data_IF_293316497406
#
_entry.id   IF_293316497406
#
_cell.length_a   1.000
_cell.length_b   1.000
_cell.length_c   1.000
_cell.angle_alpha   90.00
_cell.angle_beta   90.00
_cell.angle_gamma   90.00
#
_symmetry.space_group_name_H-M   'P 1'
#
loop_
_entity.id
_entity.type
_entity.pdbx_description
1 polymer ?
#
# COMPACT_ATOMS: atom_id res chain seq x y z
N UNK A 1 -3.13 -12.28 -4.08
CA UNK A 1 -2.65 -11.13 -4.33
C UNK A 1 -2.94 -11.27 -5.77
N UNK A 2 -3.58 -12.14 -6.67
CA UNK A 2 -3.98 -12.01 -7.95
C UNK A 2 -5.96 -11.51 -7.57
N UNK A 3 -6.28 -11.42 -6.72
CA UNK A 3 -7.96 -11.50 -6.20
C UNK A 3 -8.48 -10.72 -7.59
N UNK A 4 -8.06 -8.99 -7.50
CA UNK A 4 -8.12 -7.96 -8.29
C UNK A 4 -8.24 -8.37 -9.94
N UNK A 5 -7.43 -9.23 -10.12
CA UNK A 5 -6.98 -9.44 -11.94
C UNK A 5 -8.07 -10.58 -12.35
N UNK A 6 -8.23 -11.68 -10.88
CA UNK A 6 -9.44 -12.02 -11.29
C UNK A 6 -10.87 -11.53 -11.75
N UNK A 7 -11.41 -10.69 -10.50
CA UNK A 7 -12.31 -10.33 -10.15
C UNK A 7 -12.39 -9.42 -11.80
N UNK A 8 -11.71 -8.75 -12.88
CA UNK A 8 -11.65 -7.87 -13.39
C UNK A 8 -12.05 -8.62 -14.62
N UNK A 9 -11.19 -10.03 -14.66
CA UNK A 9 -11.46 -11.20 -15.95
C UNK A 9 -12.80 -11.57 -15.89
N UNK A 10 -13.35 -11.47 -14.81
CA UNK A 10 -14.31 -12.45 -14.53
C UNK A 10 -14.44 -14.01 -14.84
N UNK A 11 -15.70 -14.77 -14.16
CA UNK A 11 -15.74 -16.64 -14.72
C UNK A 11 -15.21 -17.09 -13.44
N UNK A 12 -14.92 -18.09 -14.34
CA UNK A 12 -13.63 -19.61 -13.07
C UNK A 12 -12.45 -19.36 -13.33
N UNK A 13 -11.65 -19.44 -12.15
CA UNK A 13 -10.54 -19.75 -11.80
C UNK A 13 -9.79 -20.89 -11.01
N UNK A 14 -9.46 -22.11 -11.63
CA UNK A 14 -8.65 -22.80 -11.10
C UNK A 14 -7.66 -22.62 -10.57
N UNK A 15 -7.42 -22.87 -9.14
CA UNK A 15 -6.25 -22.63 -8.18
C UNK A 15 -5.72 -23.98 -7.95
N UNK A 16 -4.46 -23.85 -8.37
CA UNK A 16 -3.65 -25.35 -8.19
C UNK A 16 -3.07 -25.06 -7.15
N UNK A 17 -3.67 -25.70 -6.11
CA UNK A 17 -2.75 -25.53 -4.73
C UNK A 17 -4.02 -25.92 -3.39
N UNK A 18 -3.80 -25.59 -2.41
CA UNK A 18 -4.70 -25.70 -1.53
C UNK A 18 -4.61 -24.27 -0.72
N UNK A 19 -5.98 -23.91 -0.61
CA UNK A 19 -6.83 -22.89 0.12
C UNK A 19 -7.35 -22.71 1.53
N UNK A 20 -7.07 -21.76 2.35
CA UNK A 20 -8.16 -22.11 3.70
C UNK A 20 -9.14 -21.78 3.24
N UNK A 21 -10.65 -22.46 3.78
CA UNK A 21 -11.89 -22.41 4.02
C UNK A 21 -12.41 -21.00 4.61
N UNK A 22 -11.62 -20.35 5.84
CA UNK A 22 -12.16 -18.95 6.40
C UNK A 22 -11.56 -17.71 4.95
N UNK A 23 -10.27 -18.25 4.39
CA UNK A 23 -10.16 -17.30 3.52
C UNK A 23 -11.05 -17.67 2.26
N UNK A 24 -11.39 -18.49 1.85
CA UNK A 24 -12.49 -18.43 0.67
C UNK A 24 -13.69 -17.61 1.19
N UNK A 25 -14.40 -18.07 2.22
CA UNK A 25 -15.25 -17.37 3.18
C UNK A 25 -15.36 -15.94 3.42
N UNK A 26 -14.14 -15.31 3.61
CA UNK A 26 -14.19 -13.81 3.56
C UNK A 26 -13.75 -13.56 1.93
N UNK A 27 -13.19 -14.00 0.87
CA UNK A 27 -13.25 -13.69 -0.42
C UNK A 27 -14.59 -13.71 -1.20
N UNK A 28 -15.63 -14.34 -0.34
CA UNK A 28 -17.40 -14.14 -1.04
C UNK A 28 -17.78 -12.73 -1.14
N UNK A 29 -17.30 -12.57 0.36
CA UNK A 29 -18.10 -10.72 1.08
C UNK A 29 -16.69 -9.81 0.11
N UNK A 30 -15.34 -10.11 0.30
CA UNK A 30 -14.69 -9.04 -0.50
C UNK A 30 -15.14 -8.98 -2.03
N UNK A 31 -15.40 -10.01 -2.62
CA UNK A 31 -15.71 -9.62 -3.72
C UNK A 31 -16.99 -9.09 -4.29
N UNK A 32 -17.98 -9.25 -3.20
CA UNK A 32 -19.52 -8.96 -3.17
C UNK A 32 -19.22 -7.63 -2.88
N UNK A 33 -18.74 -6.95 -1.97
CA UNK A 33 -18.12 -5.31 -1.63
C UNK A 33 -17.41 -4.76 -2.84
N UNK A 34 -16.17 -5.26 -3.56
CA UNK A 34 -15.68 -4.47 -4.27
C UNK A 34 -16.44 -4.53 -5.84
N UNK A 35 -17.22 -5.61 -6.47
CA UNK A 35 -18.32 -5.73 -7.24
C UNK A 35 -19.22 -4.50 -7.16
N UNK A 36 -20.04 -4.27 -6.34
CA UNK A 36 -20.62 -3.40 -5.71
C UNK A 36 -20.34 -1.89 -5.61
N UNK A 37 -18.90 -1.41 -5.49
CA UNK A 37 -18.28 -0.24 -5.59
C UNK A 37 -17.90 0.11 -6.98
N UNK A 38 -17.65 -1.05 -7.67
CA UNK A 38 -16.51 -0.85 -8.48
C UNK A 38 -17.31 -2.03 -9.84
N UNK A 39 -18.71 -1.66 -9.84
CA UNK A 39 -19.60 -2.70 -10.74
C UNK A 39 -19.55 -2.73 -12.27
N UNK A 40 -18.42 -1.62 -13.15
CA UNK A 40 -18.29 -1.46 -14.17
C UNK A 40 -16.97 -1.98 -14.60
N UNK A 41 -15.99 -2.68 -13.59
CA UNK A 41 -14.72 -2.89 -13.58
C UNK A 41 -14.85 -4.29 -12.58
N UNK A 42 -15.33 -4.79 -12.03
CA UNK A 42 -14.95 -5.81 -11.18
C UNK A 42 -16.49 -6.74 -10.78
N UNK A 43 -16.00 -8.28 -11.18
CA UNK A 43 -17.28 -9.16 -10.89
C UNK A 43 -16.98 -9.91 -10.09
N UNK A 44 -17.48 -10.75 -9.14
CA UNK A 44 -17.53 -11.87 -8.43
C UNK A 44 -17.40 -13.01 -9.16
N UNK A 45 -16.46 -13.75 -8.68
CA UNK A 45 -15.89 -14.91 -9.49
C UNK A 45 -15.95 -16.45 -8.87
N UNK A 46 -15.81 -17.62 -9.64
CA UNK A 46 -15.75 -18.79 -8.83
C UNK A 46 -14.26 -18.82 -8.68
N UNK A 47 -14.04 -19.27 -7.70
CA UNK A 47 -12.71 -19.56 -7.28
C UNK A 47 -12.73 -20.77 -7.19
N UNK A 48 -12.56 -22.13 -7.95
CA UNK A 48 -12.04 -23.46 -7.29
C UNK A 48 -10.61 -23.77 -7.10
N UNK A 49 -10.38 -24.11 -5.70
CA UNK A 49 -8.96 -24.95 -5.67
C UNK A 49 -8.63 -26.36 -5.86
N UNK A 50 -7.64 -26.92 -5.85
CA UNK A 50 -7.01 -28.19 -6.02
C UNK A 50 -7.41 -28.76 -4.57
N UNK A 51 -7.49 -28.36 -3.57
CA UNK A 51 -7.88 -28.83 -2.06
C UNK A 51 -8.34 -27.55 -1.46
N UNK A 52 -9.33 -27.47 -0.30
CA UNK A 52 -9.46 -26.99 0.79
C UNK A 52 -9.33 -27.54 1.97
N UNK A 53 -8.52 -26.46 2.81
CA UNK A 53 -8.10 -26.51 4.18
C UNK A 53 -8.93 -25.91 5.14
N UNK A 54 -9.75 -26.95 5.84
CA UNK A 54 -10.51 -26.51 6.99
C UNK A 54 -9.31 -26.04 8.53
N UNK A 55 -9.76 -24.68 8.56
CA UNK A 55 -8.28 -23.78 9.40
C UNK A 55 -9.55 -23.24 10.49
N UNK A 56 -10.51 -23.20 10.36
CA UNK A 56 -11.66 -22.97 11.76
C UNK A 56 -10.96 -23.22 12.61
N UNK A 57 -10.41 -24.24 13.04
CA UNK A 57 -10.21 -24.54 14.57
C UNK A 57 -8.32 -24.15 14.79
N UNK A 58 -7.43 -23.69 13.49
CA UNK A 58 -6.22 -23.45 13.81
C UNK A 58 -6.23 -22.37 14.94
N UNK A 59 -4.73 -22.57 15.80
CA UNK A 59 -4.44 -21.83 16.87
C UNK A 59 -4.61 -20.21 16.53
N UNK A 60 -5.05 -19.61 17.39
CA UNK A 60 -4.38 -18.06 17.19
C UNK A 60 -2.62 -17.81 17.27
N UNK A 61 -2.55 -16.70 16.62
CA UNK A 61 -0.72 -16.33 17.08
C UNK A 61 -0.85 -15.51 16.38
N UNK A 62 -0.11 -14.29 17.67
CA UNK A 62 -0.20 -12.73 17.36
C UNK A 62 1.58 -12.68 16.77
N UNK A 63 2.33 -13.29 16.35
CA UNK A 63 3.40 -13.28 15.52
C UNK A 63 3.00 -12.68 14.36
N UNK A 64 3.71 -11.59 14.11
CA UNK A 64 3.69 -11.20 12.73
C UNK A 64 4.85 -10.85 12.41
N UNK A 65 4.87 -10.28 10.37
CA UNK A 65 5.62 -9.75 9.56
C UNK A 65 5.37 -8.44 8.83
N UNK A 66 6.02 -7.29 9.33
CA UNK A 66 5.63 -6.17 8.79
C UNK A 66 5.89 -5.62 7.52
N UNK A 67 4.63 -5.32 6.70
CA UNK A 67 5.16 -4.27 5.17
C UNK A 67 5.62 -3.51 5.40
N UNK A 68 7.05 -3.60 5.16
CA UNK A 68 8.29 -2.44 5.76
C UNK A 68 9.04 -1.36 4.81
N UNK A 69 7.85 -1.07 3.92
CA UNK A 69 8.73 -0.14 2.95
C UNK A 69 9.79 1.69 3.62
N UNK A 70 10.12 1.73 4.68
CA UNK A 70 10.18 2.69 5.65
C UNK A 70 9.06 3.71 4.73
N UNK A 71 7.85 3.73 4.39
CA UNK A 71 6.92 4.57 4.66
C UNK A 71 6.35 5.16 5.37
N UNK A 72 5.63 6.73 5.79
CA UNK A 72 5.11 7.01 6.69
C UNK A 72 4.46 6.37 7.83
N UNK A 73 3.12 5.69 7.13
CA UNK A 73 2.09 4.77 7.73
C UNK A 73 2.91 3.65 8.28
N UNK A 74 3.38 2.84 7.48
CA UNK A 74 4.50 1.56 8.37
C UNK A 74 5.62 1.84 9.05
N UNK A 75 5.76 2.89 8.99
CA UNK A 75 6.85 3.28 10.18
C UNK A 75 6.51 3.67 11.65
N UNK A 76 4.96 4.00 11.18
CA UNK A 76 4.16 4.56 12.66
C UNK A 76 3.20 3.25 13.04
N UNK A 77 3.52 2.37 12.36
CA UNK A 77 2.75 1.59 12.67
C UNK A 77 3.48 -0.01 13.49
N UNK A 78 5.06 0.35 13.00
CA UNK A 78 6.03 -0.29 13.34
C UNK A 78 6.51 0.05 14.69
N UNK A 79 6.59 1.07 14.97
CA UNK A 79 6.89 2.27 16.09
C UNK A 79 6.14 1.96 17.29
N UNK A 80 4.69 1.45 16.51
CA UNK A 80 3.44 1.37 18.11
C UNK A 80 3.35 -0.06 18.25
N UNK A 81 3.63 -1.09 17.48
CA UNK A 81 3.76 -2.34 18.14
C UNK A 81 5.49 -2.93 18.57
N UNK A 82 6.52 -1.95 17.97
CA UNK A 82 7.49 -3.05 18.97
C UNK A 82 8.47 -1.95 19.06
N UNK A 83 8.02 -0.52 19.60
CA UNK A 83 8.91 0.70 20.16
C UNK A 83 9.14 -0.13 21.99
N UNK A 84 10.20 -0.16 22.11
CA UNK A 84 10.59 -0.67 23.56
C UNK A 84 9.92 0.67 24.34
N UNK A 85 9.59 1.74 23.84
CA UNK A 85 9.35 3.10 24.97
C UNK A 85 7.95 3.57 24.58
N UNK A 86 6.72 2.02 24.07
CA UNK A 86 5.58 2.20 23.94
C UNK A 86 4.81 2.25 24.72
N UNK A 87 3.75 2.91 25.04
CA UNK A 87 2.43 2.53 25.91
C UNK A 87 2.25 1.24 26.18
N UNK A 88 1.70 -0.07 26.84
CA UNK A 88 1.46 -1.01 26.78
C UNK A 88 0.21 -0.88 26.00
N UNK A 89 -0.33 -1.76 25.25
CA UNK A 89 -1.50 -1.97 24.18
C UNK A 89 -1.92 -3.37 24.12
N UNK A 90 -3.47 -3.47 24.56
CA UNK A 90 -3.93 -4.95 24.40
C UNK A 90 -4.17 -5.54 23.06
N UNK A 91 -3.71 -4.68 21.63
CA UNK A 91 -3.94 -4.62 20.27
C UNK A 91 -2.29 -5.27 20.02
N UNK A 92 -1.47 -5.17 20.37
CA UNK A 92 0.12 -4.94 20.11
C UNK A 92 0.55 -6.37 19.49
N UNK A 93 0.91 -6.86 18.62
CA UNK A 93 1.18 -8.02 17.93
C UNK A 93 2.76 -7.99 18.31
N UNK A 94 3.06 -9.38 17.91
CA UNK A 94 4.54 -9.59 18.12
C UNK A 94 5.28 -10.09 16.94
N UNK A 95 5.68 -8.67 16.87
CA UNK A 95 6.30 -8.60 15.15
C UNK A 95 8.02 -9.13 15.17
N UNK A 96 7.84 -10.00 14.71
CA UNK A 96 9.57 -11.06 14.59
C UNK A 96 10.13 -11.04 13.20
N UNK A 97 9.53 -10.15 12.30
CA UNK A 97 10.03 -9.88 11.08
C UNK A 97 9.35 -8.27 10.20
N UNK A 98 10.17 -8.21 9.36
CA UNK A 98 9.81 -6.90 8.11
C UNK A 98 10.03 -7.77 7.04
N UNK A 99 9.13 -7.37 6.32
CA UNK A 99 9.12 -7.65 4.64
C UNK A 99 9.16 -6.13 3.81
N UNK A 100 10.44 -6.51 2.87
CA UNK A 100 10.71 -5.59 2.09
C UNK A 100 10.27 -6.03 0.77
N UNK A 101 9.55 -5.42 0.26
CA UNK A 101 9.03 -5.94 -1.30
C UNK A 101 9.78 -5.42 -2.51
N UNK A 102 10.57 -5.60 -3.28
CA UNK A 102 11.29 -5.20 -4.62
C UNK A 102 10.02 -5.72 -5.36
N UNK A 103 9.85 -4.39 -6.50
CA UNK A 103 9.07 -4.72 -7.87
C UNK A 103 7.32 -5.07 -7.39
N UNK A 104 7.15 -4.18 -6.34
CA UNK A 104 5.67 -3.63 -5.98
C UNK A 104 4.77 -2.53 -6.95
N UNK A 105 5.60 -1.27 -6.43
CA UNK A 105 5.53 0.10 -7.25
C UNK A 105 6.66 0.40 -8.16
N UNK A 106 7.57 -0.36 -8.28
CA UNK A 106 8.65 -0.21 -8.92
C UNK A 106 9.06 -1.66 -9.81
N UNK A 107 9.74 -1.50 -11.07
CA UNK A 107 10.63 -2.62 -11.83
C UNK A 107 11.51 -3.12 -10.69
N UNK A 108 11.76 -4.75 -11.34
CA UNK A 108 12.76 -5.36 -10.20
C UNK A 108 14.33 -5.02 -10.81
N UNK A 109 14.57 -3.95 -11.48
CA UNK A 109 15.89 -3.46 -11.80
C UNK A 109 16.54 -2.97 -11.10
N UNK A 110 16.10 -2.34 -10.36
CA UNK A 110 16.80 -1.09 -9.44
C UNK A 110 17.47 -1.79 -8.37
N UNK A 111 18.32 -2.32 -8.63
CA UNK A 111 19.43 -3.02 -7.28
C UNK A 111 20.07 -2.36 -6.50
N UNK A 112 21.02 -1.13 -6.93
CA UNK A 112 21.71 -0.21 -5.97
C UNK A 112 20.71 0.87 -5.29
N UNK A 113 19.53 0.94 -5.65
CA UNK A 113 18.40 1.82 -4.48
C UNK A 113 18.18 1.00 -3.92
N UNK A 114 17.67 -0.73 -4.49
CA UNK A 114 16.91 -1.39 -3.45
C UNK A 114 17.96 -1.73 -2.22
N UNK A 115 19.10 -1.63 -2.73
CA UNK A 115 20.08 -1.93 -1.76
C UNK A 115 20.28 -1.58 -0.27
N UNK A 116 20.10 -0.01 -0.84
CA UNK A 116 20.26 1.41 0.42
C UNK A 116 19.08 1.13 1.09
N UNK A 117 17.91 0.45 0.39
CA UNK A 117 16.62 0.92 1.07
C UNK A 117 16.73 -0.41 2.26
N UNK A 118 17.33 -1.24 1.50
CA UNK A 118 17.02 -2.20 2.76
C UNK A 118 18.17 -2.28 3.65
N UNK A 119 19.35 -1.50 3.38
CA UNK A 119 20.34 -0.96 4.66
C UNK A 119 19.73 -0.17 5.41
N UNK A 120 18.69 1.06 5.00
CA UNK A 120 18.17 1.98 5.91
C UNK A 120 16.98 0.87 6.61
N UNK A 121 16.16 0.52 5.92
CA UNK A 121 15.38 -0.58 6.75
C UNK A 121 15.91 -1.38 7.87
N UNK A 122 16.71 -2.16 7.50
CA UNK A 122 17.42 -3.20 8.08
C UNK A 122 17.73 -2.55 9.52
N UNK A 123 18.26 -1.34 9.67
CA UNK A 123 18.87 -0.34 10.26
C UNK A 123 18.04 0.14 11.56
N UNK A 124 16.65 0.33 10.61
CA UNK A 124 15.40 0.67 11.09
C UNK A 124 14.73 -0.09 12.50
N UNK A 125 14.60 -1.36 11.57
CA UNK A 125 13.97 -2.59 12.47
C UNK A 125 14.93 -2.99 13.50
N UNK A 126 15.94 -2.96 13.71
CA UNK A 126 16.98 -3.02 14.24
C UNK A 126 17.34 -2.30 16.06
N UNK A 127 17.02 -1.36 15.48
CA UNK A 127 16.58 -0.88 16.75
C UNK A 127 15.47 -0.80 17.84
N UNK A 128 14.41 -1.95 16.94
CA UNK A 128 12.67 -1.85 17.72
C UNK A 128 12.99 -3.08 17.93
N UNK A 129 14.50 -3.64 18.15
CA UNK A 129 14.82 -5.25 18.58
C UNK A 129 14.64 -6.30 17.41
N UNK A 130 13.81 -6.27 16.08
CA UNK A 130 13.80 -6.87 15.09
C UNK A 130 14.57 -7.00 14.30
N UNK A 131 15.41 -8.48 13.99
CA UNK A 131 16.47 -9.06 13.51
C UNK A 131 16.31 -9.46 12.02
N UNK A 132 15.14 -9.18 11.35
CA UNK A 132 14.56 -9.77 10.34
C UNK A 132 13.95 -9.17 9.27
N UNK A 133 15.03 -8.88 8.09
CA UNK A 133 14.40 -8.18 7.49
C UNK A 133 14.61 -8.87 6.27
N UNK A 134 13.18 -9.59 5.81
CA UNK A 134 12.89 -10.48 4.30
C UNK A 134 12.71 -9.60 3.45
N UNK A 135 13.43 -9.98 2.32
CA UNK A 135 12.97 -9.73 1.00
C UNK A 135 11.93 -10.64 -0.14
N UNK A 136 10.94 -10.02 -0.62
CA UNK A 136 10.14 -10.30 -1.83
C UNK A 136 10.40 -9.84 -3.23
N UNK A 137 11.02 -10.53 -4.35
CA UNK A 137 10.85 -9.71 -5.43
C UNK A 137 9.49 -10.29 -6.14
N UNK A 138 9.31 -9.29 -6.71
CA UNK A 138 8.15 -9.54 -7.49
C UNK A 138 7.81 -9.41 -8.76
N UNK A 139 7.60 -9.24 -9.94
CA UNK A 139 7.59 -8.66 -11.91
C UNK A 139 5.83 -8.43 -11.94
N UNK A 140 5.49 -8.28 -10.64
CA UNK A 140 3.64 -7.90 -10.78
C UNK A 140 3.13 -6.69 -11.98
N UNK A 141 4.15 -5.56 -11.26
CA UNK A 141 3.93 -4.42 -12.51
C UNK A 141 4.13 -4.91 -13.97
N UNK A 142 5.15 -5.69 -14.16
CA UNK A 142 5.55 -6.17 -15.66
C UNK A 142 4.13 -7.17 -16.65
N UNK A 143 3.91 -7.88 -15.61
CA UNK A 143 2.79 -8.53 -15.47
C UNK A 143 1.39 -7.67 -16.02
N UNK A 144 1.20 -6.91 -15.10
CA UNK A 144 -0.33 -6.28 -15.07
C UNK A 144 0.66 -4.63 -15.01
N UNK A 145 0.90 -3.96 -16.45
CA UNK A 145 1.32 -2.54 -16.38
C UNK A 145 0.26 -1.83 -15.77
N UNK A 146 0.83 -1.10 -15.00
CA UNK A 146 -0.22 -0.02 -13.85
C UNK A 146 -0.72 0.95 -14.97
N UNK A 147 -0.63 1.17 -15.75
CA UNK A 147 -1.39 2.23 -17.14
C UNK A 147 -1.75 1.31 -18.08
N UNK A 148 -1.64 -0.02 -18.66
CA UNK A 148 -2.59 -0.75 -19.63
C UNK A 148 -3.54 -1.60 -19.34
N UNK A 149 -4.61 -1.76 -18.18
CA UNK A 149 -5.67 -2.66 -18.30
C UNK A 149 -6.68 -1.29 -17.93
N UNK A 150 -6.25 -0.53 -17.52
CA UNK A 150 -7.48 0.32 -16.44
C UNK A 150 -7.86 1.80 -17.00
N UNK A 151 -6.77 2.68 -18.06
CA UNK A 151 -7.20 3.58 -18.91
C UNK A 151 -6.49 4.45 -19.80
N UNK A 152 -6.30 4.04 -20.71
CA UNK A 152 -5.96 5.50 -21.90
C UNK A 152 -7.64 6.45 -21.51
N UNK A 153 -6.61 7.07 -20.85
CA UNK A 153 -6.55 8.96 -21.14
C UNK A 153 -6.66 9.86 -19.53
N UNK A 154 -6.44 9.10 -18.49
CA UNK A 154 -6.21 10.33 -17.30
C UNK A 154 -5.79 9.85 -16.00
N UNK A 155 -5.40 8.72 -15.59
CA UNK A 155 -4.88 8.42 -14.39
C UNK A 155 -3.51 7.32 -14.37
N UNK A 156 -1.99 8.24 -14.32
CA UNK A 156 -1.36 7.42 -13.92
C UNK A 156 -1.55 6.59 -12.71
N UNK A 157 -1.43 5.33 -12.23
CA UNK A 157 -1.61 4.73 -11.11
C UNK A 157 -3.14 4.19 -10.58
N UNK A 158 -3.87 4.75 -11.04
CA UNK A 158 -5.32 3.69 -10.42
C UNK A 158 -5.42 2.17 -10.02
N UNK A 159 -4.88 1.69 -10.98
CA UNK A 159 -4.50 0.17 -10.99
C UNK A 159 -3.82 -0.08 -9.41
N UNK A 160 -2.37 0.52 -9.45
CA UNK A 160 -2.08 -0.13 -8.15
C UNK A 160 -3.00 0.88 -6.72
N UNK A 161 -3.42 2.13 -7.13
CA UNK A 161 -4.17 2.20 -5.83
C UNK A 161 -5.15 1.20 -5.86
N UNK A 162 -5.82 0.58 -6.14
CA UNK A 162 -6.85 -0.53 -5.95
C UNK A 162 -6.71 -2.06 -5.68
N UNK A 163 -5.26 -2.38 -6.06
CA UNK A 163 -4.88 -3.73 -5.85
C UNK A 163 -3.55 -3.89 -4.26
N UNK A 164 -2.84 -2.73 -4.46
CA UNK A 164 -1.81 -2.70 -3.87
C UNK A 164 -1.56 -3.98 -2.30
N UNK A 165 -2.86 -3.46 -1.34
CA UNK A 165 -2.81 -4.22 -0.81
C UNK A 165 -2.94 -5.80 -0.54
N UNK A 166 -4.18 -6.19 -0.99
CA UNK A 166 -4.26 -7.46 -1.91
C UNK A 166 -3.11 -8.43 -2.82
N UNK A 167 -2.33 -7.33 -3.34
CA UNK A 167 -1.00 -7.77 -3.85
C UNK A 167 -0.04 -8.39 -3.04
N UNK A 168 0.35 -7.28 -1.70
CA UNK A 168 1.39 -7.32 -0.54
C UNK A 168 0.72 -8.14 -0.05
N UNK A 169 -0.15 -8.34 0.50
CA UNK A 169 -1.04 -9.30 1.95
C UNK A 169 -0.28 -10.48 1.02
N UNK A 170 -0.74 -10.86 -0.19
CA UNK A 170 -0.64 -12.20 -1.36
C UNK A 170 0.79 -12.60 -1.03
N UNK A 171 1.80 -11.25 -1.19
CA UNK A 171 3.15 -11.66 -1.11
C UNK A 171 3.95 -11.74 0.30
N UNK A 172 3.39 -11.52 1.35
CA UNK A 172 3.23 -11.86 2.93
C UNK A 172 2.75 -13.35 2.77
N UNK A 173 2.03 -13.47 2.69
CA UNK A 173 1.27 -14.91 2.92
C UNK A 173 2.07 -15.95 2.41
N UNK A 174 3.37 -16.22 1.56
CA UNK A 174 4.09 -16.88 1.34
C UNK A 174 5.15 -17.37 2.76
N UNK A 175 4.71 -16.60 4.02
CA UNK A 175 5.63 -16.54 4.99
C UNK A 175 4.44 -17.14 6.04
N UNK A 176 2.99 -17.40 6.20
CA UNK A 176 2.57 -17.64 6.72
C UNK A 176 2.22 -18.84 7.57
N UNK A 177 3.63 -19.74 7.72
CA UNK A 177 3.99 -20.67 8.23
C UNK A 177 4.68 -20.48 9.75
N UNK A 178 5.18 -19.08 9.21
CA UNK A 178 6.20 -18.83 10.23
C UNK A 178 5.51 -17.46 11.30
N UNK A 179 4.78 -17.04 10.69
CA UNK A 179 3.80 -15.71 11.27
C UNK A 179 2.30 -15.60 11.05
N UNK A 180 1.43 -16.02 11.71
CA UNK A 180 0.13 -15.62 11.94
C UNK A 180 -0.54 -14.27 11.59
N UNK A 181 0.83 -13.46 11.59
CA UNK A 181 -0.13 -11.77 11.15
C UNK A 181 0.59 -11.14 10.18
N UNK A 182 -0.02 -10.68 9.10
CA UNK A 182 0.52 -9.28 8.65
C UNK A 182 0.22 -8.17 9.28
N UNK A 183 1.09 -7.62 9.58
CA UNK A 183 1.19 -5.57 10.06
C UNK A 183 1.19 -4.72 9.33
N UNK A 184 0.02 -4.19 8.88
CA UNK A 184 -0.15 -2.93 7.73
C UNK A 184 -0.02 -1.39 7.92
N UNK A 185 0.95 -0.42 7.67
CA UNK A 185 0.29 0.79 8.39
C UNK A 185 -0.77 1.46 7.08
N UNK A 186 -2.02 2.56 7.97
CA UNK A 186 -3.66 2.07 7.85
C UNK A 186 -2.68 3.44 6.76
N UNK A 187 -3.78 3.44 5.32
CA UNK A 187 -4.05 4.68 4.52
C UNK A 187 -4.28 5.81 5.16
N UNK A 188 -6.02 6.34 5.02
CA UNK A 188 -6.86 7.22 5.19
C UNK A 188 -7.24 6.69 6.78
N UNK A 189 -7.53 7.77 7.46
CA UNK A 189 -8.22 7.84 8.91
C UNK A 189 -9.74 7.16 8.83
N UNK A 190 -10.24 6.76 9.93
CA UNK A 190 -11.72 6.06 10.24
C UNK A 190 -12.68 7.08 10.02
N UNK A 191 -12.64 8.44 9.68
CA UNK A 191 -13.12 9.71 9.62
C UNK A 191 -13.13 10.29 8.38
N UNK A 192 -12.83 9.66 7.27
CA UNK A 192 -12.37 9.83 5.84
C UNK A 192 -13.48 9.24 5.28
N UNK A 193 -13.89 7.94 5.83
CA UNK A 193 -15.25 7.46 4.88
C UNK A 193 -14.61 6.98 3.61
N UNK A 194 -13.28 6.75 3.28
CA UNK A 194 -12.90 6.47 2.02
C UNK A 194 -12.61 4.56 2.12
N UNK A 195 -13.85 3.89 1.46
CA UNK A 195 -13.84 2.34 1.16
C UNK A 195 -13.87 1.70 -0.06
N UNK A 196 -13.29 2.83 -1.04
CA UNK A 196 -12.86 2.20 -2.68
C UNK A 196 -11.68 2.58 -2.84
N UNK A 197 -10.90 2.29 -1.80
CA UNK A 197 -9.08 2.78 -1.99
C UNK A 197 -8.50 1.30 -1.46
N UNK A 198 -7.62 0.98 -2.30
CA UNK A 198 -7.45 -0.80 -2.36
C UNK A 198 -6.87 -0.83 -0.39
N UNK A 199 -6.76 0.13 0.04
CA UNK A 199 -6.74 -0.47 1.17
C UNK A 199 -7.71 0.56 2.00
N UNK A 200 -8.97 0.16 2.89
CA UNK A 200 -9.40 0.54 3.58
C UNK A 200 -10.11 -0.60 4.81
N UNK A 201 -10.75 -0.14 5.81
CA UNK A 201 -11.02 -0.35 7.03
C UNK A 201 -11.90 -1.65 6.99
N UNK A 202 -12.82 -1.42 5.78
CA UNK A 202 -14.06 -2.60 5.51
C UNK A 202 -13.43 -3.76 4.72
N UNK A 203 -12.96 -3.48 3.86
CA UNK A 203 -12.22 -4.87 2.71
C UNK A 203 -10.87 -5.53 3.23
N UNK A 204 -10.26 -4.75 3.76
CA UNK A 204 -8.93 -5.25 3.98
C UNK A 204 -8.89 -6.22 5.33
N UNK A 205 -9.71 -7.21 6.19
CA UNK A 205 -9.50 -7.90 7.15
C UNK A 205 -10.39 -8.85 6.32
N UNK A 206 -11.06 -8.35 5.24
CA UNK A 206 -11.15 -10.04 4.34
C UNK A 206 -10.59 -10.77 3.57
N UNK A 207 -9.28 -10.15 3.35
CA UNK A 207 -8.01 -10.85 2.86
C UNK A 207 -7.09 -12.18 3.73
N UNK A 208 -7.74 -11.73 5.39
CA UNK A 208 -7.53 -13.07 6.21
C UNK A 208 -8.23 -14.09 6.10
N UNK A 209 -7.07 -14.94 6.37
CA UNK A 209 -7.43 -16.59 7.11
C UNK A 209 -7.31 -16.48 8.73
N UNK A 210 -7.68 -17.54 8.76
CA UNK A 210 -7.99 -17.97 10.28
C UNK A 210 -6.23 -18.35 10.87
N UNK A 211 -5.62 -18.40 9.46
CA UNK A 211 -3.90 -19.03 10.35
C UNK A 211 -3.04 -17.48 9.83
N UNK A 212 -3.87 -16.84 9.19
CA UNK A 212 -3.31 -15.55 8.68
C UNK A 212 -3.56 -14.58 8.33
N UNK A 213 -3.69 -13.63 9.32
CA UNK A 213 -4.70 -12.10 9.69
C UNK A 213 -3.97 -11.25 8.93
N UNK A 214 -4.68 -10.32 7.96
CA UNK A 214 -4.24 -9.13 7.56
C UNK A 214 -4.96 -8.04 8.72
N UNK A 215 -3.82 -7.35 9.50
CA UNK A 215 -3.69 -6.79 10.68
C UNK A 215 -3.10 -5.01 10.68
N UNK A 216 -4.16 -4.42 10.54
CA UNK A 216 -3.81 -2.62 10.21
C UNK A 216 -3.66 -1.97 11.15
N UNK A 217 -2.99 -0.78 11.37
CA UNK A 217 -2.57 -0.18 12.26
C UNK A 217 -2.60 1.26 11.87
N UNK A 218 -3.36 2.17 12.54
CA UNK A 218 -3.31 3.72 12.36
C UNK A 218 -4.85 3.88 11.77
N UNK A 219 -5.84 3.39 11.60
CA UNK A 219 -6.99 3.99 11.29
C UNK A 219 -7.69 4.67 12.03
N UNK A 220 -7.09 5.06 13.51
CA UNK A 220 -7.50 6.24 14.72
C UNK A 220 -7.06 7.42 14.18
N UNK A 221 -5.84 7.56 13.37
CA UNK A 221 -5.02 8.65 12.87
C UNK A 221 -4.81 9.48 11.78
N UNK A 222 -4.92 10.33 11.69
CA UNK A 222 -4.58 11.49 10.53
C UNK A 222 -3.21 10.97 10.06
N UNK A 223 -3.08 11.36 8.66
CA UNK A 223 -1.33 11.26 8.21
C UNK A 223 -0.66 12.02 9.29
N UNK A 224 -0.89 13.45 9.53
CA UNK A 224 -0.27 14.76 10.30
C UNK A 224 0.04 14.20 12.14
N UNK A 225 -0.64 13.68 12.33
CA UNK A 225 -0.61 13.13 13.84
C UNK A 225 -0.09 11.30 13.71
N UNK A 226 0.10 10.77 12.77
CA UNK A 226 1.62 9.55 12.02
C UNK A 226 3.25 10.30 12.05
N UNK A 227 2.85 11.28 11.00
CA UNK A 227 3.80 12.58 11.26
C UNK A 227 4.54 12.81 12.51
N UNK A 228 3.66 13.41 13.70
CA UNK A 228 3.94 13.91 14.86
C UNK A 228 4.43 12.98 15.87
N UNK A 229 4.18 11.64 15.58
CA UNK A 229 4.40 10.42 16.36
C UNK A 229 6.21 10.14 15.93
N UNK A 230 6.01 9.55 14.45
CA UNK A 230 7.73 9.44 13.66
C UNK A 230 8.32 10.18 14.32
N UNK A 231 8.10 12.00 14.57
CA UNK A 231 8.99 13.08 14.60
C UNK A 231 9.66 12.53 16.25
N UNK A 232 9.14 12.21 16.77
CA UNK A 232 9.87 11.58 17.93
C UNK A 232 10.59 10.33 18.06
N UNK A 233 11.10 9.65 17.07
CA UNK A 233 11.54 8.77 16.60
C UNK A 233 12.98 8.90 16.10
N UNK A 234 13.79 9.55 16.36
CA UNK A 234 15.27 10.18 15.43
C UNK A 234 15.60 8.77 14.60
N UNK A 235 15.47 7.93 14.54
CA UNK A 235 15.99 6.74 13.14
C UNK A 235 15.24 6.22 12.50
N UNK A 236 14.03 6.65 13.20
CA UNK A 236 12.11 6.08 12.03
C UNK A 236 12.53 7.46 10.95
N UNK A 237 12.27 8.68 11.68
CA UNK A 237 12.45 9.95 10.95
C UNK A 237 13.48 9.77 9.86
N UNK A 238 15.16 9.83 10.07
CA UNK A 238 16.20 10.06 9.23
C UNK A 238 16.00 9.01 8.39
N UNK A 239 15.50 7.35 8.58
CA UNK A 239 15.18 5.98 7.39
C UNK A 239 13.82 6.46 6.69
N UNK A 240 13.03 7.80 7.14
CA UNK A 240 11.79 7.88 6.10
C UNK A 240 11.93 7.75 4.70
N UNK A 241 10.81 6.96 4.02
CA UNK A 241 10.84 7.28 2.59
C UNK A 241 10.02 7.06 1.93
N UNK A 242 9.21 8.40 1.80
CA UNK A 242 7.69 8.85 1.31
C UNK A 242 7.97 8.43 -0.16
N UNK A 243 9.20 8.98 -0.98
CA UNK A 243 9.17 8.83 -2.67
C UNK A 243 9.04 8.22 -3.23
N UNK A 244 7.74 8.25 -4.27
CA UNK A 244 7.44 7.31 -5.26
C UNK A 244 8.75 7.06 -6.59
N UNK A 245 9.67 8.43 -6.87
CA UNK A 245 10.02 8.31 -8.11
C UNK A 245 11.26 7.53 -7.68
N UNK A 246 11.89 7.05 -8.81
CA UNK A 246 13.00 6.76 -8.81
C UNK A 246 14.44 7.20 -8.88
N UNK A 247 14.68 7.82 -7.79
CA UNK A 247 16.67 8.37 -7.88
C UNK A 247 17.56 7.28 -7.36
N UNK A 248 18.57 7.32 -8.38
CA UNK A 248 19.14 6.30 -7.86
C UNK A 248 20.27 6.90 -6.72
N UNK A 249 20.37 8.40 -6.34
CA UNK A 249 21.31 9.52 -5.76
C UNK A 249 20.57 9.93 -4.72
N UNK A 250 18.74 9.96 -4.47
CA UNK A 250 18.57 10.70 -3.71
C UNK A 250 17.13 9.63 -2.71
N UNK A 251 17.02 9.37 -1.69
CA UNK A 251 15.84 8.60 -1.19
C UNK A 251 14.74 9.45 -1.52
N UNK A 252 14.46 10.80 -0.78
CA UNK A 252 13.32 11.66 -1.14
C UNK A 252 13.41 12.61 -1.75
N UNK A 253 12.59 13.07 -3.38
CA UNK A 253 13.23 14.28 -3.87
C UNK A 253 12.84 15.20 -3.22
N UNK A 254 11.76 15.26 -2.15
CA UNK A 254 11.38 16.85 -1.79
C UNK A 254 9.78 17.44 -2.74
N UNK A 255 9.92 16.76 -4.01
CA UNK A 255 9.06 17.61 -4.77
C UNK A 255 7.88 17.56 -5.56
N UNK A 256 8.07 15.87 -5.44
CA UNK A 256 6.79 15.42 -5.61
C UNK A 256 5.52 15.36 -4.80
N UNK A 257 4.46 15.40 -4.88
CA UNK A 257 2.91 15.32 -4.07
C UNK A 257 3.41 14.70 -2.94
N UNK A 258 3.90 13.46 -3.05
CA UNK A 258 3.77 12.51 -1.63
C UNK A 258 5.18 12.87 -0.64
N UNK A 259 6.19 13.55 -1.24
CA UNK A 259 6.96 14.36 -0.31
C UNK A 259 6.69 15.60 0.19
N UNK A 260 5.82 16.29 -0.83
CA UNK A 260 5.32 17.99 -0.73
C UNK A 260 4.45 18.20 0.43
N UNK A 261 3.28 16.83 0.03
CA UNK A 261 2.14 16.64 1.72
C UNK A 261 2.92 16.02 2.80
N UNK A 262 4.00 15.21 2.51
CA UNK A 262 4.73 14.61 3.70
C UNK A 262 5.38 15.69 4.47
N UNK A 263 6.23 16.70 4.16
CA UNK A 263 6.83 17.88 4.52
C UNK A 263 5.48 18.61 5.51
N UNK A 264 4.49 18.88 5.06
CA UNK A 264 3.10 19.66 5.41
C UNK A 264 2.80 18.96 6.45
N UNK A 265 2.37 17.78 6.53
CA UNK A 265 2.18 16.86 7.42
C UNK A 265 3.49 17.24 8.63
N UNK A 266 4.28 17.28 8.35
CA UNK A 266 5.44 17.48 9.94
C UNK A 266 5.12 18.44 10.16
N UNK A 267 5.19 20.07 9.33
CA UNK A 267 5.22 20.94 9.53
C UNK A 267 3.85 21.50 10.78
N UNK A 268 2.68 21.11 9.95
CA UNK A 268 1.26 21.14 10.91
C UNK A 268 1.87 20.36 12.67
N UNK A 269 2.87 18.78 12.37
CA UNK A 269 3.06 19.16 13.60
C UNK A 269 3.95 19.83 14.80
N UNK A 270 4.26 21.23 13.66
CA UNK A 270 5.74 21.50 14.47
C UNK A 270 6.97 20.87 13.97
N UNK A 271 7.30 19.86 13.40
CA UNK A 271 8.04 19.26 13.23
C UNK A 271 8.93 19.21 12.13
N UNK A 272 10.67 19.55 11.62
CA UNK A 272 11.03 19.78 10.35
C UNK A 272 11.15 18.63 9.59
N UNK A 273 10.56 18.44 8.06
CA UNK A 273 11.25 17.19 7.85
C UNK A 273 11.48 17.60 6.04
N UNK A 274 12.93 17.09 5.55
CA UNK A 274 13.19 17.09 4.30
C UNK A 274 13.82 18.27 4.12
N UNK A 275 13.24 19.71 4.06
CA UNK A 275 13.59 20.62 3.56
C UNK A 275 12.40 21.70 3.63
N UNK A 276 12.55 22.87 3.93
CA UNK A 276 11.42 23.85 3.78
C UNK A 276 11.08 24.10 2.33
N UNK A 277 9.55 24.67 3.04
CA UNK A 277 8.98 24.90 1.21
C UNK A 277 8.50 26.38 1.34
N UNK A 278 8.65 26.95 0.48
CA UNK A 278 8.48 28.71 0.14
C UNK A 278 7.05 28.80 -0.18
N UNK A 279 6.36 29.65 0.07
CA UNK A 279 4.92 30.07 0.08
C UNK A 279 4.54 30.09 -0.92
N UNK A 280 5.31 30.49 -2.16
CA UNK A 280 4.83 30.44 -3.60
C UNK A 280 4.75 28.56 -4.24
N UNK A 281 5.08 27.92 -3.49
CA UNK A 281 5.65 26.41 -4.00
C UNK A 281 4.16 25.49 -3.37
N UNK A 282 3.83 26.31 -2.30
CA UNK A 282 2.51 26.27 -1.34
C UNK A 282 1.46 26.12 -2.24
N UNK A 283 1.39 27.70 -2.99
CA UNK A 283 0.32 28.79 -3.94
C UNK A 283 0.42 28.00 -5.40
N UNK A 284 1.34 27.11 -5.83
CA UNK A 284 1.66 26.88 -7.12
C UNK A 284 1.23 25.31 -6.97
N UNK A 285 1.13 24.45 -6.01
CA UNK A 285 0.90 22.84 -5.51
C UNK A 285 -0.28 22.43 -6.78
N UNK A 286 0.22 22.00 -7.71
CA UNK A 286 -0.80 21.09 -8.56
C UNK A 286 -2.06 20.27 -7.86
N UNK A 287 -3.34 20.69 -7.55
CA UNK A 287 -4.20 19.96 -7.01
C UNK A 287 -4.89 19.40 -7.70
N UNK A 288 -4.81 18.11 -8.43
CA UNK A 288 -5.43 17.48 -9.28
C UNK A 288 -6.72 16.17 -9.09
N UNK A 289 -6.95 16.19 -7.98
CA UNK A 289 -8.08 15.11 -7.49
C UNK A 289 -8.53 15.33 -6.30
N UNK A 290 -9.47 15.03 -6.45
CA UNK A 290 -10.30 14.87 -4.31
C UNK A 290 -9.75 14.38 -3.46
N UNK A 291 -9.12 13.36 -3.86
CA UNK A 291 -8.12 12.78 -2.58
C UNK A 291 -7.18 13.46 -2.36
N UNK A 292 -6.66 14.29 -3.09
CA UNK A 292 -5.63 15.07 -2.79
C UNK A 292 -5.67 16.57 -2.37
N UNK A 293 -6.62 16.78 -2.72
CA UNK A 293 -7.76 17.82 -1.68
C UNK A 293 -7.89 17.94 -0.50
N UNK A 294 -8.69 16.40 0.19
CA UNK A 294 -8.50 15.99 1.02
C UNK A 294 -7.55 16.12 2.36
N UNK A 295 -6.59 15.44 1.51
CA UNK A 295 -5.71 15.22 2.07
C UNK A 295 -4.51 16.49 2.66
N UNK A 296 -4.83 17.53 1.66
CA UNK A 296 -4.20 18.69 2.26
C UNK A 296 -5.43 19.48 3.37
N UNK A 297 -6.61 19.45 3.33
CA UNK A 297 -7.53 19.98 4.01
C UNK A 297 -6.85 19.28 5.67
N UNK A 298 -7.23 18.05 5.64
CA UNK A 298 -6.62 17.16 6.95
C UNK A 298 -5.68 18.00 7.48
N UNK A 299 -4.54 18.17 6.59
CA UNK A 299 -3.41 19.54 7.16
C UNK A 299 -3.80 20.18 7.58
N UNK A 300 -4.64 21.17 7.25
CA UNK A 300 -4.72 22.43 8.08
C UNK A 300 -5.90 21.88 9.43
N UNK A 301 -6.80 21.01 9.47
CA UNK A 301 -7.63 21.01 10.25
C UNK A 301 -6.50 20.12 11.45
N UNK A 302 -5.52 19.88 11.35
CA UNK A 302 -4.63 18.90 12.27
C UNK A 302 -3.89 20.25 13.07
N UNK A 303 -3.46 21.78 12.10
CA UNK A 303 -2.59 22.08 12.47
C UNK A 303 -3.26 23.38 13.16
N UNK A 304 -5.14 23.78 12.77
CA UNK A 304 -6.16 24.57 13.22
C UNK A 304 -5.62 23.73 15.26
N UNK A 305 -6.40 22.07 15.44
CA UNK A 305 -6.53 21.70 16.37
C UNK A 305 -4.95 22.01 17.25
N UNK A 306 -3.76 21.88 16.22
CA UNK A 306 -2.49 22.45 17.24
C UNK A 306 -2.14 23.46 17.44
N UNK A 307 -3.10 24.55 16.70
CA UNK A 307 -2.48 26.43 17.08
C UNK A 307 -1.04 26.62 16.29
N UNK A 308 -0.85 25.51 14.79
CA UNK A 308 0.60 25.79 13.70
C UNK A 308 -0.40 26.23 13.07
N UNK A 309 -1.69 26.43 12.53
CA UNK A 309 -2.55 27.29 11.73
C UNK A 309 -2.33 28.64 11.27
N UNK A 310 -1.66 29.22 12.75
CA UNK A 310 -1.17 30.85 12.35
C UNK A 310 -0.24 31.01 11.75
N UNK A 311 0.65 30.02 11.26
CA UNK A 311 2.19 30.37 10.31
C UNK A 311 1.50 30.88 8.84
N UNK A 312 2.35 31.63 7.77
CA UNK A 312 2.56 31.96 6.82
C UNK A 312 1.57 30.65 5.81
N UNK A 313 2.60 29.90 5.85
CA UNK A 313 2.37 28.30 5.54
C UNK A 313 0.75 27.55 4.91
N UNK A 314 -0.02 28.35 5.99
CA UNK A 314 -1.24 27.72 6.16
C UNK A 314 -2.03 28.57 5.74
N UNK A 315 -1.61 29.83 5.75
CA UNK A 315 -2.65 30.83 5.23
C UNK A 315 -1.98 30.07 3.48
N UNK A 316 -1.19 29.96 3.08
CA UNK A 316 -0.59 30.23 1.65
C UNK A 316 -2.04 28.40 1.32
N UNK A 317 -2.05 27.67 2.04
CA UNK A 317 -2.23 26.65 1.72
C UNK A 317 -3.95 26.68 1.59
N UNK A 318 -4.18 27.64 2.47
CA UNK A 318 -6.11 27.95 3.13
C UNK A 318 -5.68 28.13 1.30
N UNK A 319 -5.00 29.59 0.80
CA UNK A 319 -5.14 30.43 -0.71
C UNK A 319 -5.58 29.14 -1.82
N UNK A 320 -4.54 28.21 -1.55
CA UNK A 320 -4.50 27.21 -2.75
C UNK A 320 -5.55 26.35 -3.07
N UNK A 321 -6.35 26.22 -1.90
CA UNK A 321 -7.50 25.11 -1.47
C UNK A 321 -8.66 25.86 -1.84
N UNK A 322 -9.02 27.12 -2.09
CA UNK A 322 -9.64 27.91 -1.88
C UNK A 322 -10.01 28.11 -3.59
N UNK A 323 -8.71 27.43 -4.22
CA UNK A 323 -8.90 28.09 -5.71
C UNK A 323 -9.69 26.65 -6.32
N UNK A 324 -10.67 25.79 -5.55
CA UNK A 324 -11.29 24.86 -5.91
C UNK A 324 -11.07 24.01 -7.69
N UNK A 325 -10.11 24.27 -8.33
CA UNK A 325 -10.11 23.86 -9.39
C UNK A 325 -9.93 22.38 -9.54
N UNK A 326 -10.91 21.52 -9.33
CA UNK A 326 -11.17 20.35 -9.77
C UNK A 326 -11.61 20.34 -11.20
N UNK A 327 -10.79 20.27 -12.70
CA UNK A 327 -11.20 19.40 -13.44
C UNK A 327 -12.23 18.04 -13.38
N UNK A 328 -13.39 19.02 -13.15
CA UNK A 328 -14.59 17.91 -13.49
C UNK A 328 -13.76 16.13 -14.17
N UNK A 329 -14.08 14.99 -14.34
CA UNK A 329 -13.73 14.23 -15.05
C UNK A 329 -15.13 14.61 -16.42
N UNK A 330 -15.13 14.95 -17.58
CA UNK A 330 -16.33 14.87 -18.29
C UNK A 330 -16.93 13.50 -18.29
N UNK A 331 -18.14 13.68 -17.63
CA UNK A 331 -19.11 12.13 -17.78
C UNK A 331 -19.05 11.51 -18.75
N UNK A 332 -18.19 10.82 -19.55
CA UNK A 332 -18.72 10.02 -20.96
C UNK A 332 -20.09 9.56 -20.66
N UNK A 333 -21.14 10.08 -21.61
CA UNK A 333 -22.44 9.76 -21.75
C UNK A 333 -22.26 8.14 -22.43
N UNK A 334 -23.50 7.10 -21.96
CA UNK A 334 -23.82 6.14 -21.72
C UNK A 334 -23.43 5.19 -23.35
N UNK A 335 -23.80 6.35 -24.19
CA UNK A 335 -23.58 5.88 -25.79
C UNK A 335 -21.96 6.21 -25.97
N UNK A 336 -21.45 6.72 -25.48
CA UNK A 336 -19.60 7.15 -25.37
C UNK A 336 -19.20 5.74 -24.99
N UNK A 337 -19.69 5.55 -23.23
CA UNK A 337 -19.18 4.15 -22.92
C UNK A 337 -19.12 2.84 -23.66
N UNK A 338 -20.71 2.25 -24.52
CA UNK A 338 -20.50 1.41 -25.17
C UNK A 338 -20.19 1.65 -26.76
N UNK A 339 -19.70 2.87 -27.49
CA UNK A 339 -18.52 3.16 -28.39
C UNK A 339 -17.38 2.96 -27.88
N UNK A 340 -16.70 2.96 -26.95
CA UNK A 340 -15.50 2.21 -26.33
C UNK A 340 -15.23 0.94 -26.49
N UNK A 341 -16.82 0.31 -25.63
CA UNK A 341 -16.97 -1.22 -25.09
C UNK A 341 -15.95 -1.87 -26.33
N UNK A 342 -16.36 -1.69 -27.56
CA UNK A 342 -16.03 -2.49 -28.84
C UNK A 342 -14.67 -2.27 -29.37
N UNK A 343 -13.66 -1.57 -28.97
CA UNK A 343 -12.36 -1.47 -28.97
C UNK A 343 -11.12 -1.62 -28.22
N UNK A 344 -11.88 -2.07 -26.77
CA UNK A 344 -10.73 -2.28 -25.79
C UNK A 344 -10.58 -3.88 -25.05
N UNK A 345 -11.00 -5.04 -26.39
CA UNK A 345 -10.75 -6.01 -25.80
C UNK A 345 -9.30 -6.21 -25.87
N UNK A 346 -8.72 -6.74 -24.90
CA UNK A 346 -7.08 -7.03 -24.97
C UNK A 346 -6.54 -7.44 -25.70
N UNK A 347 -5.13 -7.30 -26.28
CA UNK A 347 -3.95 -7.81 -26.65
C UNK A 347 -3.98 -9.20 -25.69
N UNK A 348 -5.28 -10.10 -25.37
CA UNK A 348 -4.69 -11.93 -25.80
C UNK A 348 -5.00 -12.11 -26.74
N UNK A 349 -4.04 -11.99 -27.89
CA UNK A 349 -4.89 -12.92 -28.52
C UNK A 349 -5.75 -14.65 -28.30
N UNK A 350 -6.99 -14.34 -29.04
CA UNK A 350 -7.86 -15.28 -28.96
C UNK A 350 -7.84 -16.09 -29.71
N UNK A 351 -6.76 -17.44 -29.42
CA UNK A 351 -6.45 -17.96 -30.31
C UNK A 351 -7.42 -19.05 -29.09
N UNK A 352 -8.35 -19.63 -29.97
CA UNK A 352 -9.65 -20.57 -29.02
C UNK A 352 -9.08 -20.99 -28.05
N UNK A 353 -9.63 -20.47 -26.69
CA UNK A 353 -9.68 -21.85 -25.38
C UNK A 353 -10.12 -21.53 -24.50
N UNK A 354 -11.02 -22.43 -24.02
CA UNK A 354 -11.90 -22.47 -22.81
C UNK A 354 -10.98 -22.12 -21.34
N UNK A 355 -9.87 -21.85 -21.50
CA UNK A 355 -8.83 -21.26 -20.42
C UNK A 355 -7.53 -20.51 -20.79
N UNK A 356 -7.28 -19.89 -19.90
CA UNK A 356 -5.96 -19.04 -19.81
C UNK A 356 -5.16 -19.19 -18.65
N UNK A 357 -4.10 -19.70 -19.38
CA UNK A 357 -2.94 -20.10 -17.93
C UNK A 357 -1.94 -18.97 -18.04
N UNK A 358 -2.08 -18.28 -16.66
CA UNK A 358 -1.08 -17.35 -16.43
C UNK A 358 -0.07 -18.12 -15.59
N UNK A 359 0.99 -17.89 -16.39
CA UNK A 359 2.80 -18.45 -15.78
C UNK A 359 3.48 -17.47 -14.68
N UNK A 360 3.00 -17.10 -13.62
CA UNK A 360 3.62 -16.40 -12.20
C UNK A 360 4.94 -16.23 -12.95
N UNK A 361 5.81 -15.71 -13.55
CA UNK A 361 6.99 -16.01 -14.08
C UNK A 361 8.20 -15.54 -12.37
N UNK A 362 8.18 -16.01 -11.56
CA UNK A 362 9.42 -15.41 -10.70
C UNK A 362 8.51 -14.96 -9.26
N UNK A 363 8.49 -15.67 -8.30
CA UNK A 363 8.64 -15.07 -6.92
C UNK A 363 10.25 -15.25 -6.21
N UNK A 364 11.31 -14.27 -6.33
CA UNK A 364 12.20 -14.57 -5.20
C UNK A 364 12.56 -14.57 -4.56
N UNK A 365 12.40 -15.18 -3.64
CA UNK A 365 13.00 -15.54 -2.16
C UNK A 365 14.37 -15.42 -1.52
N UNK A 366 14.52 -14.80 -1.19
CA UNK A 366 16.00 -14.20 -0.67
C UNK A 366 15.97 -14.61 1.28
N UNK A 367 16.92 -16.03 0.82
CA UNK A 367 17.20 -16.09 2.27
C UNK A 367 18.57 -15.68 3.21
N UNK A 368 18.45 -14.93 4.32
CA UNK A 368 19.88 -14.91 4.63
C UNK A 368 20.73 -15.75 5.31
N UNK A 369 21.82 -16.32 5.21
CA UNK A 369 23.11 -17.20 6.06
C UNK A 369 23.30 -16.00 7.39
N UNK A 370 23.44 -17.07 8.23
CA UNK A 370 23.57 -16.17 9.72
C UNK A 370 24.76 -15.55 9.48
N UNK A 371 25.94 -16.24 8.67
CA UNK A 371 27.25 -15.25 8.93
C UNK A 371 27.95 -15.64 7.03
N UNK A 372 27.94 -14.71 6.94
CA UNK A 372 28.18 -14.19 5.11
C UNK A 372 28.06 -12.91 4.45
N UNK A 373 28.81 -12.66 3.50
CA UNK A 373 28.52 -11.39 2.86
C UNK A 373 27.84 -11.67 2.18
N UNK A 374 27.59 -10.16 1.57
CA UNK A 374 25.99 -10.18 0.60
C UNK A 374 25.58 -10.73 -0.01
N UNK A 375 26.34 -11.04 -1.19
CA UNK A 375 26.47 -11.81 -2.76
C UNK A 375 25.50 -13.05 -2.84
N UNK A 376 24.78 -13.67 -1.61
CA UNK A 376 24.67 -15.33 -2.28
C UNK A 376 23.30 -15.41 -2.14
N UNK A 377 22.88 -14.71 -2.94
CA UNK A 377 20.95 -15.24 -3.42
C UNK A 377 21.18 -16.75 -3.35
N UNK A 378 20.04 -17.14 -3.42
CA UNK A 378 19.63 -18.52 -4.15
C UNK A 378 18.70 -18.55 -4.97
N UNK A 379 18.36 -19.19 -6.15
CA UNK A 379 17.34 -18.80 -7.01
C UNK A 379 16.25 -19.71 -6.13
#
# INVERSE_FOLDING_TARGET
>A
MLIFEMMHVGGRFEVKGAVSLTLLRNLEHFMEAWSQMHPEYLNVVDIKPDRIIDDRNAPVDDSAVALFSQGLDVTFALYRHASPHRKPRYDSLDVKACLLVQGGDRGLYEEPLFLRCYEKALSTIEELGITHLLRCGSNYPEIFPLDTFWNNQLNWGFHWQLVHLAALTGMASFWQRDYGNVLVGSTYPYSSGVVDFGSNFVTDPLLSSRRFRVYEEGWGFTRSQKAKLVSQWERGLRNLRVCWHSNPDQDNCGVCEKCFRTILNFKASGAFYLRDISLDEIRDKEIWNEHIFYEYQTILEDAEKWGTSQEPWAQALKERLSLGVYPAPKPLTFPQRMGKRIKHFLYYKKEDAASVRIKILGLRIYKRKKEGPLHQSRE
#
